data_IF_960602389252
#
_entry.id   IF_960602389252
#
_cell.length_a   1.000
_cell.length_b   1.000
_cell.length_c   1.000
_cell.angle_alpha   90.00
_cell.angle_beta   90.00
_cell.angle_gamma   90.00
#
_symmetry.space_group_name_H-M   'P 1'
#
loop_
_entity.id
_entity.type
_entity.pdbx_description
1 polymer ?
#
# COMPACT_ATOMS: atom_id res chain seq x y z
N UNK A 1 19.85 93.44 -15.14
CA UNK A 1 20.12 93.20 -13.69
C UNK A 1 20.41 92.00 -13.76
N UNK A 2 21.99 91.70 -13.46
CA UNK A 2 22.58 92.67 -12.78
C UNK A 2 22.21 91.93 -10.91
N UNK A 3 23.01 90.96 -9.73
CA UNK A 3 24.36 91.14 -9.52
C UNK A 3 23.89 89.25 -9.01
N UNK A 4 24.95 88.31 -9.42
CA UNK A 4 26.01 87.98 -8.18
C UNK A 4 26.09 88.26 -6.59
N UNK A 5 26.12 86.99 -5.65
CA UNK A 5 27.65 86.20 -5.93
C UNK A 5 27.28 85.20 -4.62
N UNK A 6 27.70 83.91 -5.06
CA UNK A 6 29.07 83.31 -4.51
C UNK A 6 28.36 82.54 -3.02
N UNK A 7 28.38 81.48 -2.79
CA UNK A 7 30.15 80.52 -2.07
C UNK A 7 29.44 78.95 -2.01
N UNK A 8 30.54 78.47 -2.51
CA UNK A 8 31.41 77.54 -1.52
C UNK A 8 30.94 75.50 -1.91
N UNK A 9 32.07 75.25 -2.57
CA UNK A 9 32.75 73.81 -2.00
C UNK A 9 32.44 72.42 -2.06
N UNK A 10 33.24 71.42 -2.90
CA UNK A 10 33.26 70.08 -2.73
C UNK A 10 32.58 69.32 -3.01
N UNK A 11 32.40 68.09 -3.76
CA UNK A 11 33.32 67.33 -4.26
C UNK A 11 32.75 66.18 -4.90
N UNK A 12 33.91 66.03 -6.01
CA UNK A 12 34.20 63.99 -6.30
C UNK A 12 32.63 63.50 -7.24
N UNK A 13 32.51 63.48 -8.75
CA UNK A 13 33.16 63.07 -9.40
C UNK A 13 33.75 61.55 -9.65
N UNK A 14 33.17 60.37 -9.54
CA UNK A 14 33.59 59.62 -10.30
C UNK A 14 34.33 58.37 -10.42
N UNK A 15 33.91 56.98 -10.97
CA UNK A 15 34.44 55.61 -11.26
C UNK A 15 35.01 55.04 -10.30
N UNK A 16 34.81 54.21 -10.21
CA UNK A 16 34.61 52.06 -10.94
C UNK A 16 36.41 52.12 -10.14
N UNK A 17 36.26 50.47 -9.80
CA UNK A 17 37.15 49.43 -9.52
C UNK A 17 37.78 49.40 -8.54
N UNK A 18 37.06 48.45 -7.88
CA UNK A 18 37.97 47.26 -6.99
C UNK A 18 37.65 45.72 -6.85
N UNK A 19 38.04 45.08 -8.19
CA UNK A 19 37.64 43.65 -7.97
C UNK A 19 38.44 43.23 -6.44
N UNK A 20 38.28 41.87 -5.83
CA UNK A 20 39.77 40.88 -5.02
C UNK A 20 39.62 41.67 -3.67
N UNK A 21 38.35 40.74 -2.89
CA UNK A 21 39.36 40.10 -1.87
C UNK A 21 38.07 39.12 -1.14
N UNK A 22 38.86 37.77 -0.87
CA UNK A 22 37.92 36.58 -0.35
C UNK A 22 37.60 36.64 1.30
N UNK A 23 36.53 35.73 1.40
CA UNK A 23 36.50 35.17 2.60
C UNK A 23 35.11 34.88 3.17
N UNK A 24 34.64 33.53 3.07
CA UNK A 24 33.43 32.96 4.01
C UNK A 24 32.27 32.97 3.20
N UNK A 25 31.55 31.82 2.97
CA UNK A 25 30.59 30.63 3.75
C UNK A 25 30.87 29.45 2.48
N UNK A 26 30.54 28.66 3.33
CA UNK A 26 30.65 26.91 2.72
C UNK A 26 29.27 26.78 3.10
N UNK A 27 28.24 26.86 1.97
CA UNK A 27 26.88 26.27 2.46
C UNK A 27 26.06 26.20 0.73
N UNK A 28 25.77 24.60 0.26
CA UNK A 28 24.43 24.37 -0.31
C UNK A 28 24.52 23.05 -0.80
N UNK A 29 24.50 22.12 0.25
CA UNK A 29 23.92 21.01 -0.05
C UNK A 29 22.99 21.13 -0.84
N UNK A 30 22.87 20.61 -1.77
CA UNK A 30 22.12 20.33 -3.00
C UNK A 30 21.25 19.38 -2.18
N UNK A 31 19.90 20.00 -1.92
CA UNK A 31 18.78 18.92 -1.41
C UNK A 31 18.10 18.54 -2.62
N UNK A 32 18.56 17.38 -3.16
CA UNK A 32 17.66 16.79 -3.82
C UNK A 32 16.19 16.87 -3.15
N UNK A 33 15.37 17.68 -3.48
CA UNK A 33 14.00 17.48 -3.84
C UNK A 33 13.30 16.40 -3.78
N UNK A 34 13.50 15.16 -2.70
CA UNK A 34 12.21 14.42 -2.65
C UNK A 34 11.31 14.61 -3.15
N UNK A 35 10.56 13.94 -4.24
CA UNK A 35 9.60 14.15 -5.12
C UNK A 35 8.51 13.49 -3.53
N UNK A 36 7.87 14.31 -3.05
CA UNK A 36 6.65 14.06 -2.48
C UNK A 36 5.49 13.54 -3.39
N UNK A 37 5.81 12.16 -3.05
CA UNK A 37 4.34 11.53 -3.86
C UNK A 37 2.90 12.76 -3.15
N UNK A 38 1.85 13.18 -4.28
CA UNK A 38 0.60 14.07 -4.04
C UNK A 38 0.18 13.08 -2.68
N UNK A 39 -0.31 13.43 -1.33
CA UNK A 39 -0.61 12.92 -0.78
C UNK A 39 -2.25 13.19 -0.54
N UNK A 40 -2.76 12.59 -1.13
CA UNK A 40 -4.12 12.48 -1.44
C UNK A 40 -4.43 12.86 0.04
N UNK A 41 -5.40 13.84 0.13
CA UNK A 41 -5.75 14.10 1.64
C UNK A 41 -6.75 13.03 2.24
N UNK A 42 -5.96 12.66 3.04
CA UNK A 42 -6.46 11.48 4.19
C UNK A 42 -7.84 11.34 5.13
N UNK A 43 -8.90 10.77 3.98
CA UNK A 43 -10.16 11.31 4.95
C UNK A 43 -10.15 10.14 6.22
N UNK A 44 -10.86 11.28 7.10
CA UNK A 44 -10.78 10.28 8.51
C UNK A 44 -12.33 9.80 9.01
N UNK A 45 -12.93 8.85 8.38
CA UNK A 45 -14.03 8.37 8.86
C UNK A 45 -14.16 7.82 10.25
N UNK A 46 -15.47 7.79 11.22
CA UNK A 46 -15.91 6.56 12.16
C UNK A 46 -16.68 5.95 11.63
N UNK A 47 -16.60 4.88 12.75
CA UNK A 47 -17.44 3.70 12.27
C UNK A 47 -18.19 2.99 13.55
N UNK A 48 -18.99 2.86 13.43
CA UNK A 48 -19.93 2.37 14.78
C UNK A 48 -21.30 1.63 14.42
N UNK A 49 -21.02 0.44 14.01
CA UNK A 49 -22.44 -0.59 13.56
C UNK A 49 -23.05 -1.05 14.63
N UNK A 50 -24.04 -1.49 15.33
CA UNK A 50 -24.59 -2.41 16.30
C UNK A 50 -25.49 -3.08 15.60
N UNK A 51 -25.23 -4.41 15.51
CA UNK A 51 -26.46 -5.60 15.24
C UNK A 51 -26.86 -5.21 14.16
N UNK A 52 -26.12 -4.88 12.86
CA UNK A 52 -26.37 -4.22 11.52
C UNK A 52 -25.99 -5.55 10.32
N UNK A 53 -26.88 -5.97 9.70
CA UNK A 53 -26.81 -6.58 8.68
C UNK A 53 -25.64 -6.65 8.16
N UNK A 54 -24.65 -7.32 7.58
CA UNK A 54 -23.69 -7.23 6.99
C UNK A 54 -23.42 -7.26 5.67
N UNK A 55 -24.43 -7.06 4.78
CA UNK A 55 -24.27 -6.91 3.67
C UNK A 55 -24.85 -5.30 3.71
N UNK A 56 -25.32 -4.42 4.54
CA UNK A 56 -25.21 -3.16 4.64
C UNK A 56 -23.99 -2.85 4.73
N UNK A 57 -23.42 -3.28 5.98
CA UNK A 57 -21.41 -2.58 6.31
C UNK A 57 -20.99 -2.61 4.67
N UNK A 58 -21.58 -4.01 4.01
CA UNK A 58 -20.68 -4.04 2.47
C UNK A 58 -21.38 -3.21 1.73
N UNK A 59 -22.26 -3.02 1.73
CA UNK A 59 -22.80 -1.13 1.23
C UNK A 59 -22.01 0.24 1.23
N UNK A 60 -21.84 -0.26 2.61
CA UNK A 60 -20.87 1.01 3.07
C UNK A 60 -19.66 1.46 2.64
N UNK A 61 -18.95 0.39 2.87
CA UNK A 61 -17.61 0.40 2.07
C UNK A 61 -17.72 0.35 0.64
N UNK A 62 -18.55 -0.03 0.06
CA UNK A 62 -18.66 -0.05 -1.59
C UNK A 62 -18.69 1.57 -1.98
N UNK A 63 -19.44 2.40 -1.02
CA UNK A 63 -19.91 3.92 -1.44
C UNK A 63 -18.39 4.92 -0.89
N UNK A 64 -17.94 4.13 0.46
CA UNK A 64 -16.89 4.96 0.87
C UNK A 64 -15.70 4.05 -0.18
N UNK A 65 -15.12 3.56 -0.67
CA UNK A 65 -13.97 2.76 -1.47
C UNK A 65 -14.46 3.34 -3.16
N UNK A 66 -15.80 3.14 -3.32
CA UNK A 66 -16.12 3.27 -4.61
C UNK A 66 -15.75 2.46 -5.43
N UNK A 67 -15.62 0.43 -4.97
CA UNK A 67 -15.53 -0.47 -5.18
C UNK A 67 -16.57 -1.35 -5.48
N UNK A 68 -16.91 -2.04 -6.51
CA UNK A 68 -18.17 -2.65 -6.94
C UNK A 68 -17.75 -3.90 -6.15
N UNK A 69 -18.68 -4.39 -5.37
CA UNK A 69 -18.32 -5.66 -4.67
C UNK A 69 -20.02 -6.47 -5.00
N UNK A 70 -19.15 -7.83 -5.47
CA UNK A 70 -19.72 -8.85 -6.14
C UNK A 70 -20.21 -9.80 -4.76
N UNK A 71 -21.49 -9.82 -3.95
CA UNK A 71 -21.73 -10.69 -2.82
C UNK A 71 -22.10 -12.05 -2.81
N UNK A 72 -21.42 -12.98 -2.47
CA UNK A 72 -22.17 -14.68 -2.58
C UNK A 72 -23.70 -14.77 -1.78
N UNK A 73 -24.39 -15.42 -2.26
CA UNK A 73 -25.56 -15.63 -1.04
C UNK A 73 -25.57 -16.03 0.00
N UNK A 74 -24.40 -17.12 0.34
CA UNK A 74 -24.25 -17.35 1.69
C UNK A 74 -23.53 -16.49 2.60
N UNK A 75 -23.29 -15.56 2.07
CA UNK A 75 -23.12 -14.35 2.89
C UNK A 75 -23.58 -13.31 3.59
N UNK A 76 -24.16 -13.80 4.71
CA UNK A 76 -25.40 -13.32 5.70
C UNK A 76 -24.85 -13.15 7.09
N UNK A 77 -25.67 -12.45 8.41
CA UNK A 77 -25.22 -12.54 9.32
C UNK A 77 -25.28 -10.93 9.99
N UNK A 78 -25.21 -10.61 10.87
CA UNK A 78 -25.25 -9.37 11.97
C UNK A 78 -23.64 -9.42 12.59
N UNK A 79 -23.39 -8.13 12.63
CA UNK A 79 -21.89 -7.18 12.51
C UNK A 79 -22.09 -5.95 13.39
N UNK A 80 -21.13 -6.10 14.65
CA UNK A 80 -20.95 -5.38 15.55
C UNK A 80 -19.59 -4.63 15.35
N UNK A 81 -19.83 -3.23 15.22
CA UNK A 81 -18.42 -2.38 14.72
C UNK A 81 -18.21 -1.72 15.90
N UNK A 82 -17.43 -1.77 16.90
CA UNK A 82 -17.27 -0.37 18.25
C UNK A 82 -15.87 0.16 17.64
N UNK A 83 -15.91 1.67 16.55
CA UNK A 83 -14.61 2.50 17.03
C UNK A 83 -14.32 3.51 17.77
N UNK A 84 -13.95 3.67 18.76
CA UNK A 84 -13.90 4.62 19.70
C UNK A 84 -12.87 6.05 19.17
N UNK A 85 -12.84 5.94 17.61
CA UNK A 85 -11.53 7.07 17.35
C UNK A 85 -12.23 7.15 15.50
N UNK A 86 -11.68 8.08 14.97
CA UNK A 86 -11.87 8.08 13.63
C UNK A 86 -10.61 7.51 13.05
N UNK A 87 -10.50 7.02 12.14
CA UNK A 87 -9.68 6.45 11.19
C UNK A 87 -9.72 6.38 9.67
N UNK A 88 -8.58 6.14 9.06
CA UNK A 88 -8.11 6.45 7.32
C UNK A 88 -9.00 5.49 6.61
N UNK A 89 -9.43 5.81 5.33
CA UNK A 89 -9.93 4.97 4.54
C UNK A 89 -9.39 3.46 4.48
N UNK A 90 -7.74 3.85 4.60
CA UNK A 90 -7.39 2.42 4.42
C UNK A 90 -7.11 1.56 5.26
N UNK A 91 -7.36 2.45 6.94
CA UNK A 91 -7.75 1.01 8.00
C UNK A 91 -8.92 0.66 8.01
N UNK A 92 -10.65 1.56 7.36
CA UNK A 92 -11.46 1.26 7.09
C UNK A 92 -11.47 -0.55 6.42
N UNK A 93 -10.70 -0.14 5.61
CA UNK A 93 -10.83 -1.16 4.37
C UNK A 93 -10.29 -2.65 5.11
N UNK A 94 -9.27 -1.97 6.13
CA UNK A 94 -8.91 -3.56 7.28
C UNK A 94 -9.64 -3.95 8.19
N UNK A 95 -10.39 -3.33 8.51
CA UNK A 95 -11.37 -3.48 9.88
C UNK A 95 -12.74 -4.28 8.81
N UNK A 96 -12.65 -3.78 7.91
CA UNK A 96 -13.68 -4.30 6.93
C UNK A 96 -13.74 -5.66 6.51
N UNK A 97 -12.24 -5.85 6.49
CA UNK A 97 -11.43 -7.50 6.01
C UNK A 97 -11.71 -8.29 7.19
N UNK A 98 -11.47 -7.60 7.90
CA UNK A 98 -11.30 -8.03 9.56
C UNK A 98 -13.04 -9.26 10.31
N UNK A 99 -13.52 -7.96 9.84
CA UNK A 99 -15.19 -8.49 10.04
C UNK A 99 -15.66 -9.69 9.22
N UNK A 100 -15.01 -9.55 7.94
CA UNK A 100 -15.47 -10.52 6.63
C UNK A 100 -14.61 -12.38 7.83
N UNK A 101 -13.66 -11.71 8.14
CA UNK A 101 -13.00 -13.11 8.13
C UNK A 101 -13.20 -13.70 10.04
N UNK A 102 -13.83 -12.82 10.34
CA UNK A 102 -14.71 -13.31 11.58
C UNK A 102 -15.75 -13.95 11.39
N UNK A 103 -16.48 -13.75 10.26
CA UNK A 103 -17.67 -14.43 9.79
C UNK A 103 -17.21 -15.32 8.66
N UNK A 104 -15.93 -15.88 8.70
CA UNK A 104 -15.71 -17.04 7.70
C UNK A 104 -15.15 -16.60 6.13
N UNK A 105 -15.80 -15.56 5.54
CA UNK A 105 -15.65 -15.08 4.41
C UNK A 105 -14.50 -14.17 4.06
N UNK A 106 -14.07 -13.52 2.51
CA UNK A 106 -12.83 -12.80 2.30
C UNK A 106 -13.36 -12.76 0.95
N UNK A 107 -12.41 -11.64 0.50
CA UNK A 107 -12.58 -10.78 -1.03
C UNK A 107 -11.99 -11.39 -1.72
N UNK A 108 -11.92 -11.53 -2.92
CA UNK A 108 -11.40 -11.96 -3.79
C UNK A 108 -11.54 -10.91 -5.20
N UNK A 109 -10.10 -10.49 -5.30
CA UNK A 109 -9.86 -9.50 -6.94
C UNK A 109 -10.20 -10.43 -7.84
N UNK A 110 -10.97 -9.96 -9.06
CA UNK A 110 -12.05 -10.28 -10.37
C UNK A 110 -11.78 -9.49 -10.73
N UNK A 111 -10.87 -8.92 -12.03
CA UNK A 111 -11.12 -7.59 -13.13
C UNK A 111 -11.40 -6.20 -12.06
N UNK A 112 -12.27 -6.16 -12.45
CA UNK A 112 -12.60 -4.49 -11.80
C UNK A 112 -13.72 -4.90 -10.36
N UNK A 113 -14.00 -6.01 -10.29
CA UNK A 113 -14.70 -6.26 -9.22
C UNK A 113 -14.42 -6.98 -8.19
N UNK A 114 -14.77 -7.13 -6.82
CA UNK A 114 -14.35 -7.83 -5.69
C UNK A 114 -15.41 -8.74 -5.40
N UNK A 115 -15.25 -10.13 -5.23
CA UNK A 115 -15.92 -10.91 -4.98
C UNK A 115 -16.19 -10.99 -3.10
N UNK A 116 -17.03 -11.11 -3.30
CA UNK A 116 -17.19 -11.65 -1.43
C UNK A 116 -17.58 -13.04 -1.46
N UNK A 117 -17.12 -13.73 -0.97
CA UNK A 117 -17.03 -15.06 -0.36
C UNK A 117 -16.94 -16.17 -0.11
N UNK A 118 -16.92 -17.27 0.81
CA UNK A 118 -16.72 -17.92 2.24
C UNK A 118 -15.10 -18.29 1.81
N UNK A 119 -14.27 -17.96 2.47
CA UNK A 119 -12.77 -18.30 2.83
C UNK A 119 -12.42 -19.50 2.35
N UNK A 120 -13.15 -21.26 2.47
CA UNK A 120 -12.94 -22.41 2.13
C UNK A 120 -12.85 -22.38 0.34
N UNK A 121 -13.43 -21.30 -0.48
CA UNK A 121 -13.69 -21.56 -1.96
C UNK A 121 -12.80 -20.32 -2.48
N UNK A 122 -12.40 -19.54 -1.48
CA UNK A 122 -10.81 -18.12 -1.90
C UNK A 122 -9.59 -19.01 -2.16
N UNK A 123 -9.93 -20.64 -1.18
CA UNK A 123 -8.46 -20.89 -1.57
C UNK A 123 -8.29 -21.79 -2.68
N UNK A 124 -9.19 -22.16 -3.52
CA UNK A 124 -9.35 -22.38 -4.61
C UNK A 124 -9.11 -21.67 -5.92
N UNK A 125 -9.82 -20.69 -5.82
CA UNK A 125 -9.53 -20.01 -6.59
C UNK A 125 -8.25 -18.37 -6.74
N UNK A 126 -7.31 -18.94 -5.30
CA UNK A 126 -6.35 -17.66 -5.19
C UNK A 126 -5.01 -18.62 -5.84
N UNK A 127 -4.96 -19.93 -6.05
CA UNK A 127 -3.73 -20.12 -6.36
C UNK A 127 -3.21 -19.35 -7.80
N UNK A 128 -2.61 -18.68 -7.56
CA UNK A 128 -1.63 -18.00 -8.88
C UNK A 128 -0.33 -19.00 -8.54
N UNK A 129 -0.47 -19.67 -9.71
CA UNK A 129 0.82 -20.49 -10.18
C UNK A 129 1.81 -19.41 -10.70
N UNK A 130 2.88 -19.31 -10.11
CA UNK A 130 3.98 -18.26 -10.36
C UNK A 130 5.33 -18.97 -10.76
N UNK A 131 5.60 -19.15 -12.05
CA UNK A 131 7.22 -19.80 -12.62
C UNK A 131 8.25 -18.91 -12.18
N UNK A 132 8.17 -17.94 -11.46
CA UNK A 132 9.45 -17.17 -11.01
C UNK A 132 9.62 -16.54 -9.63
N UNK A 133 10.98 -16.38 -9.38
CA UNK A 133 10.95 -15.33 -7.79
C UNK A 133 11.02 -14.22 -8.29
N UNK A 134 9.91 -13.74 -7.90
CA UNK A 134 9.95 -12.32 -7.50
C UNK A 134 10.06 -12.09 -5.91
N UNK A 135 10.39 -11.01 -5.32
CA UNK A 135 10.25 -10.98 -3.83
C UNK A 135 9.16 -10.89 -3.36
N UNK A 136 9.17 -11.49 -2.31
CA UNK A 136 7.81 -11.99 -1.48
C UNK A 136 7.51 -9.91 -1.00
N UNK A 137 6.60 -9.40 -1.13
CA UNK A 137 5.64 -9.07 -0.24
C UNK A 137 5.28 -9.99 0.62
N UNK A 138 5.28 -9.78 2.01
CA UNK A 138 4.52 -10.57 2.88
C UNK A 138 3.16 -10.33 3.06
N UNK A 139 2.05 -11.07 1.65
CA UNK A 139 0.76 -11.01 1.69
C UNK A 139 0.37 -12.63 1.58
N UNK A 140 -0.69 -12.58 2.94
CA UNK A 140 -1.44 -13.85 3.43
C UNK A 140 -2.01 -14.20 2.13
N UNK A 141 -1.10 -15.28 0.84
CA UNK A 141 -1.91 -15.40 -0.02
C UNK A 141 -1.71 -16.96 -0.24
N UNK A 142 -2.00 -17.81 -0.41
CA UNK A 142 -1.64 -19.66 -0.86
C UNK A 142 -1.26 -19.11 -2.08
N UNK A 143 0.14 -20.01 -2.69
CA UNK A 143 0.35 -19.75 -3.69
C UNK A 143 0.89 -21.34 -4.24
N UNK A 144 0.33 -22.11 -5.79
CA UNK A 144 1.61 -23.06 -5.51
C UNK A 144 2.80 -23.01 -6.97
N UNK A 145 3.92 -23.42 -6.14
CA UNK A 145 4.82 -22.85 -7.23
C UNK A 145 5.24 -24.59 -8.12
N UNK A 146 5.79 -24.63 -8.76
CA UNK A 146 6.27 -25.54 -9.06
C UNK A 146 8.02 -25.69 -9.95
N UNK A 147 8.58 -26.32 -9.12
CA UNK A 147 9.83 -26.89 -9.20
C UNK A 147 9.96 -27.59 -9.60
N UNK A 148 11.27 -27.37 -11.06
CA UNK A 148 11.72 -28.73 -12.08
C UNK A 148 13.02 -28.49 -11.22
N UNK A 149 13.23 -29.98 -11.51
CA UNK A 149 14.42 -30.57 -10.70
C UNK A 149 14.94 -31.62 -11.88
N UNK A 150 16.49 -31.21 -11.45
CA UNK A 150 17.37 -31.88 -12.86
C UNK A 150 18.13 -32.74 -12.41
N UNK A 151 18.49 -32.97 -11.04
CA UNK A 151 19.15 -33.54 -10.61
C UNK A 151 19.12 -34.82 -9.56
N UNK A 152 17.81 -34.59 -8.77
CA UNK A 152 17.13 -35.07 -7.81
C UNK A 152 15.82 -35.33 -7.82
N UNK A 153 15.73 -36.78 -7.46
CA UNK A 153 14.71 -37.51 -7.11
C UNK A 153 13.56 -37.15 -6.25
N UNK A 154 12.56 -36.76 -7.12
CA UNK A 154 11.52 -35.72 -6.28
C UNK A 154 10.61 -36.05 -4.65
N UNK A 155 10.75 -37.90 -5.14
CA UNK A 155 10.29 -38.31 -4.04
C UNK A 155 11.26 -38.30 -2.52
N UNK A 156 12.74 -38.53 -2.71
CA UNK A 156 13.77 -37.99 -1.93
C UNK A 156 13.61 -36.51 -1.28
N UNK A 157 13.73 -35.03 -2.39
CA UNK A 157 13.75 -33.78 -1.78
C UNK A 157 12.06 -33.72 -1.00
N UNK A 158 10.97 -34.18 -1.56
CA UNK A 158 9.93 -33.93 -0.38
C UNK A 158 10.09 -34.48 1.01
N UNK A 159 10.47 -35.96 1.13
CA UNK A 159 11.02 -36.15 2.52
C UNK A 159 12.03 -35.40 3.24
N UNK A 160 12.85 -34.70 2.55
CA UNK A 160 13.70 -33.98 3.17
C UNK A 160 13.20 -32.29 3.73
N UNK A 161 12.09 -31.81 2.97
CA UNK A 161 11.57 -30.67 3.23
C UNK A 161 10.69 -30.25 3.93
N UNK A 162 9.76 -32.20 3.93
CA UNK A 162 8.52 -32.04 4.91
C UNK A 162 8.56 -31.27 6.37
N UNK A 163 9.87 -31.30 6.71
CA UNK A 163 9.66 -30.95 8.19
C UNK A 163 9.94 -29.65 8.16
N UNK A 164 9.92 -28.59 7.37
CA UNK A 164 10.30 -27.29 7.03
C UNK A 164 9.27 -26.69 6.65
N UNK A 165 8.04 -27.32 6.39
CA UNK A 165 6.86 -26.74 6.10
C UNK A 165 5.82 -26.83 6.90
N UNK A 166 4.89 -25.62 6.98
CA UNK A 166 4.09 -25.64 7.70
C UNK A 166 2.75 -26.57 7.48
N UNK A 167 2.26 -26.52 8.65
CA UNK A 167 1.18 -27.85 8.64
C UNK A 167 -0.20 -27.75 8.07
N UNK A 168 0.02 -26.28 7.34
CA UNK A 168 -1.17 -25.76 6.66
C UNK A 168 -0.61 -25.90 5.04
N UNK A 169 0.66 -26.22 4.85
CA UNK A 169 1.03 -26.56 3.22
C UNK A 169 1.20 -28.26 2.71
N UNK A 170 1.21 -27.92 1.49
CA UNK A 170 0.77 -29.32 1.10
C UNK A 170 2.17 -29.81 -0.24
N UNK A 171 2.69 -30.75 -0.45
CA UNK A 171 4.42 -30.78 -0.89
C UNK A 171 3.84 -32.18 -1.82
N UNK A 172 3.75 -31.97 -2.90
CA UNK A 172 3.75 -33.20 -4.44
C UNK A 172 4.34 -33.27 -4.96
N UNK A 173 5.17 -34.84 -5.43
CA UNK A 173 6.03 -35.24 -5.72
C UNK A 173 5.46 -35.76 -7.04
N UNK A 174 6.63 -35.67 -8.09
CA UNK A 174 5.63 -36.25 -9.65
C UNK A 174 7.12 -36.38 -10.31
N UNK A 175 7.15 -37.76 -10.75
CA UNK A 175 8.37 -38.95 -11.45
C UNK A 175 8.38 -38.51 -12.60
N UNK A 176 9.25 -38.24 -13.69
CA UNK A 176 9.61 -37.72 -14.86
C UNK A 176 8.53 -38.76 -15.55
N UNK A 177 8.20 -38.61 -16.05
CA UNK A 177 6.94 -39.76 -17.70
C UNK A 177 8.36 -39.45 -19.08
#
# INVERSE_FOLDING_TARGET
MKLTHSTARYILISIMSVAIMALAYPSGRAQTQETGKPKTPEQFISIDFNNVDINVFIKFMSELTGTNFVVDQRVKGKVTIISPSKISLKEAYRVFESVLEVHGYTTVQSGEVVKIIPSPDARSKSIETKLREESTTPRDRVVTQLIPLTYADPVTIKRLFTPMVSKSSVILAYSPT
#
